data_IF_935000414910
#
_entry.id   IF_935000414910
#
_cell.length_a   1.000
_cell.length_b   1.000
_cell.length_c   1.000
_cell.angle_alpha   90.00
_cell.angle_beta   90.00
_cell.angle_gamma   90.00
#
_symmetry.space_group_name_H-M   'P 1'
#
loop_
_entity.id
_entity.type
_entity.pdbx_description
1 polymer ?
#
# COMPACT_ATOMS: atom_id res chain seq x y z
N UNK A 1 -14.28 20.80 6.92
CA UNK A 1 -15.52 20.86 7.68
C UNK A 1 -15.00 20.97 9.79
N UNK A 2 -16.35 21.69 10.09
CA UNK A 2 -16.10 21.99 11.68
C UNK A 2 -16.00 20.33 12.30
N UNK A 3 -15.98 20.62 13.26
CA UNK A 3 -16.86 19.31 14.06
C UNK A 3 -18.06 19.27 14.41
N UNK A 4 -18.85 20.40 14.55
CA UNK A 4 -20.09 20.87 14.47
C UNK A 4 -21.05 20.50 13.21
N UNK A 5 -20.40 20.63 11.94
CA UNK A 5 -21.00 20.04 10.75
C UNK A 5 -21.46 18.70 10.42
N UNK A 6 -20.61 17.80 11.91
CA UNK A 6 -20.50 15.76 11.56
C UNK A 6 -21.40 15.57 12.67
N UNK A 7 -22.60 15.24 11.83
CA UNK A 7 -23.30 14.04 12.97
C UNK A 7 -23.00 13.32 13.97
N UNK A 8 -22.13 12.60 13.07
CA UNK A 8 -21.19 10.71 13.65
C UNK A 8 -19.95 10.83 13.21
N UNK A 9 -19.14 10.28 13.83
CA UNK A 9 -17.95 10.10 14.00
C UNK A 9 -17.54 8.74 13.88
N UNK A 10 -16.65 8.23 13.24
CA UNK A 10 -16.02 6.86 12.92
C UNK A 10 -14.58 7.08 12.89
N UNK A 11 -13.90 6.05 13.74
CA UNK A 11 -12.39 6.49 13.98
C UNK A 11 -12.03 4.93 13.64
N UNK A 12 -10.44 5.06 12.38
CA UNK A 12 -9.94 3.79 12.35
C UNK A 12 -8.85 4.26 11.94
N UNK A 13 -7.73 2.75 11.42
CA UNK A 13 -6.06 2.65 11.37
C UNK A 13 -5.64 3.01 13.46
N UNK A 14 -4.35 2.91 13.04
CA UNK A 14 -3.64 2.56 13.85
C UNK A 14 -4.15 3.58 15.17
N UNK A 15 -3.98 4.71 15.04
CA UNK A 15 -4.48 5.80 15.95
C UNK A 15 -6.23 6.18 16.12
N UNK A 16 -6.98 5.00 15.97
CA UNK A 16 -8.37 5.07 16.39
C UNK A 16 -8.67 4.85 17.68
N UNK A 17 -7.78 4.39 18.72
CA UNK A 17 -8.65 4.81 20.05
C UNK A 17 -8.32 5.87 20.86
N UNK A 18 -7.34 6.95 20.27
CA UNK A 18 -6.81 8.08 20.73
C UNK A 18 -7.57 9.44 19.68
N UNK A 19 -8.48 9.24 19.49
CA UNK A 19 -9.53 9.90 18.86
C UNK A 19 -11.02 10.34 20.44
N UNK A 20 -10.53 10.99 20.90
CA UNK A 20 -11.76 11.09 21.89
C UNK A 20 -13.07 11.14 21.63
N UNK A 21 -13.61 12.24 20.90
CA UNK A 21 -14.29 12.53 19.99
C UNK A 21 -15.55 11.80 19.37
N UNK A 22 -14.97 10.76 19.01
CA UNK A 22 -15.09 9.02 17.80
C UNK A 22 -16.74 8.81 18.73
N UNK A 23 -17.58 8.31 18.00
CA UNK A 23 -18.79 7.77 18.38
C UNK A 23 -18.74 6.40 18.63
N UNK A 24 -18.16 6.09 16.92
CA UNK A 24 -17.60 4.44 16.99
C UNK A 24 -16.01 4.35 16.81
N UNK A 25 -15.31 3.23 17.16
CA UNK A 25 -14.11 2.79 16.21
C UNK A 25 -14.26 1.36 15.42
N UNK A 26 -13.75 1.38 14.78
CA UNK A 26 -13.52 0.22 13.58
C UNK A 26 -12.20 -0.13 13.43
N UNK A 27 -11.90 -1.53 13.08
CA UNK A 27 -10.81 -2.03 12.43
C UNK A 27 -10.06 -1.41 11.24
N UNK A 28 -8.70 -1.09 10.93
CA UNK A 28 -8.39 -0.71 9.36
C UNK A 28 -8.54 -1.98 8.36
N UNK A 29 -8.51 -3.15 8.94
CA UNK A 29 -9.19 -4.07 7.84
C UNK A 29 -10.83 -3.77 7.45
N UNK A 30 -11.45 -4.01 8.29
CA UNK A 30 -12.59 -3.86 7.92
C UNK A 30 -13.55 -2.37 7.31
N UNK A 31 -12.31 -1.35 7.51
CA UNK A 31 -12.98 0.02 7.26
C UNK A 31 -11.77 0.03 5.46
N UNK A 32 -11.04 -0.58 5.43
CA UNK A 32 -10.42 -0.81 3.71
C UNK A 32 -11.05 -1.19 2.86
N UNK A 33 -11.52 -3.06 3.60
CA UNK A 33 -12.54 -3.73 2.90
C UNK A 33 -13.70 -2.72 2.12
N UNK A 34 -14.28 -2.52 3.13
CA UNK A 34 -15.60 -1.41 2.89
C UNK A 34 -15.19 -0.24 1.79
N UNK A 35 -13.78 0.74 2.29
CA UNK A 35 -13.44 1.83 1.60
C UNK A 35 -13.28 1.26 -0.06
N UNK A 36 -12.48 -0.01 0.18
CA UNK A 36 -12.40 -0.45 -1.38
C UNK A 36 -13.11 -0.73 -2.39
N UNK A 37 -14.07 -1.49 -1.59
CA UNK A 37 -15.52 -2.02 -2.78
C UNK A 37 -16.56 -0.58 -2.73
N UNK A 38 -16.06 0.52 -2.19
CA UNK A 38 -16.88 1.43 -2.35
C UNK A 38 -16.18 2.65 -3.43
N UNK A 39 -14.96 2.65 -3.78
CA UNK A 39 -14.11 2.97 -4.93
C UNK A 39 -14.51 2.32 -5.85
N UNK A 40 -14.58 0.47 -6.06
CA UNK A 40 -14.20 0.00 -7.08
C UNK A 40 -15.38 -1.30 -6.94
N UNK A 41 -16.69 -0.75 -7.26
CA UNK A 41 -17.69 -1.91 -6.90
C UNK A 41 -17.38 -3.99 -6.99
N UNK A 42 -16.66 -3.75 -8.08
CA UNK A 42 -16.20 -4.94 -8.72
C UNK A 42 -15.28 -5.92 -7.78
N UNK A 43 -14.07 -4.89 -7.31
CA UNK A 43 -13.44 -5.44 -6.45
C UNK A 43 -13.65 -6.59 -5.67
N UNK A 44 -12.85 -7.44 -5.42
CA UNK A 44 -12.74 -9.11 -5.00
C UNK A 44 -11.14 -9.06 -3.82
N UNK A 45 -10.41 -8.63 -4.44
CA UNK A 45 -8.74 -8.32 -3.90
C UNK A 45 -8.52 -7.31 -3.50
N UNK A 46 -8.08 -6.66 -2.19
CA UNK A 46 -7.79 -5.81 -1.83
C UNK A 46 -6.32 -5.75 -1.28
N UNK A 47 -5.11 -4.93 -2.02
CA UNK A 47 -3.67 -5.27 -1.05
C UNK A 47 -3.33 -3.75 -0.80
N UNK A 48 -3.66 -3.85 0.35
CA UNK A 48 -3.59 -2.60 1.63
C UNK A 48 -1.66 -2.05 1.48
N UNK A 49 -1.20 -1.65 1.34
CA UNK A 49 -0.03 -1.37 1.29
C UNK A 49 0.36 0.73 2.61
N UNK A 50 0.65 -0.16 3.70
CA UNK A 50 0.85 1.56 4.50
C UNK A 50 2.86 1.29 4.73
N UNK A 51 2.71 2.32 5.58
CA UNK A 51 3.86 2.65 5.77
C UNK A 51 4.88 1.44 7.03
N UNK A 52 4.08 0.47 7.58
CA UNK A 52 4.51 -0.16 8.70
C UNK A 52 4.20 -1.78 8.00
N UNK A 53 3.29 -2.37 7.50
CA UNK A 53 2.33 -3.41 7.02
C UNK A 53 1.57 -3.30 5.44
N UNK A 54 2.01 -4.61 5.15
CA UNK A 54 1.45 -5.11 3.78
C UNK A 54 -0.02 -5.88 3.76
N UNK A 55 -0.54 -5.48 3.24
CA UNK A 55 -1.78 -6.36 3.72
C UNK A 55 -2.63 -7.15 2.33
N UNK A 56 -2.93 -8.28 2.41
CA UNK A 56 -3.93 -8.75 0.77
C UNK A 56 -5.07 -8.83 1.91
N UNK A 57 -6.40 -8.84 0.88
CA UNK A 57 -7.63 -9.12 1.45
C UNK A 57 -8.52 -9.82 0.42
N UNK A 58 -8.97 -10.69 0.74
CA UNK A 58 -10.36 -11.05 -0.02
C UNK A 58 -11.83 -10.53 0.51
N UNK A 59 -12.35 -9.76 -0.38
CA UNK A 59 -13.40 -9.51 0.15
C UNK A 59 -15.13 -9.84 -0.46
N UNK A 60 -15.97 -10.10 0.53
CA UNK A 60 -17.45 -10.16 0.10
C UNK A 60 -17.82 -9.47 -1.04
N UNK A 61 -18.98 -9.14 -1.39
CA UNK A 61 -19.71 -8.50 -2.34
C UNK A 61 -20.20 -7.29 -1.42
N UNK A 62 -20.12 -7.44 0.00
CA UNK A 62 -20.81 -6.08 0.94
C UNK A 62 -19.19 -5.36 1.41
N UNK A 63 -18.41 -6.16 1.07
CA UNK A 63 -17.36 -5.24 1.30
C UNK A 63 -16.59 -5.86 2.52
N UNK A 64 -17.19 -6.95 3.00
CA UNK A 64 -16.85 -7.79 4.13
C UNK A 64 -15.86 -8.83 3.90
N UNK A 65 -14.60 -8.47 4.82
CA UNK A 65 -13.44 -9.27 4.57
C UNK A 65 -13.66 -10.95 4.91
N UNK A 66 -12.90 -11.68 4.12
CA UNK A 66 -13.35 -12.95 4.35
C UNK A 66 -11.57 -13.63 4.47
N UNK A 67 -10.87 -13.37 4.09
CA UNK A 67 -9.39 -13.72 4.16
C UNK A 67 -8.76 -12.32 4.11
N UNK A 68 -7.61 -12.85 4.80
CA UNK A 68 -6.78 -11.97 5.59
C UNK A 68 -5.41 -12.88 5.43
N UNK A 69 -4.14 -12.59 4.56
CA UNK A 69 -2.77 -12.36 4.65
C UNK A 69 -2.46 -10.80 5.30
N UNK A 70 -0.66 -11.01 5.96
CA UNK A 70 -0.92 -9.42 6.22
C UNK A 70 1.21 -9.99 6.60
N UNK A 71 2.07 -9.00 6.24
CA UNK A 71 3.48 -8.57 6.30
C UNK A 71 3.63 -7.64 7.47
N UNK A 72 3.57 -7.92 8.79
CA UNK A 72 3.86 -6.74 9.62
C UNK A 72 4.41 -6.69 10.29
N UNK A 73 5.63 -7.98 9.95
CA UNK A 73 7.26 -8.47 10.95
C UNK A 73 8.48 -7.50 10.20
N UNK A 74 7.90 -7.50 8.74
CA UNK A 74 9.75 -6.98 8.08
C UNK A 74 9.44 -5.75 7.29
N UNK A 75 10.09 -4.76 7.77
CA UNK A 75 10.02 -3.52 7.32
C UNK A 75 10.04 -3.39 5.55
N UNK A 76 11.11 -3.88 5.30
CA UNK A 76 11.06 -4.39 3.68
C UNK A 76 10.26 -4.11 2.90
N UNK A 77 8.64 -4.98 3.48
CA UNK A 77 7.72 -5.18 2.99
C UNK A 77 6.41 -4.22 2.32
N UNK A 78 6.86 -2.70 3.07
CA UNK A 78 6.10 -1.34 3.48
C UNK A 78 6.64 -0.19 3.10
N UNK A 79 5.98 0.92 2.83
CA UNK A 79 6.63 2.19 2.88
C UNK A 79 7.67 2.51 3.33
N UNK A 80 7.42 2.25 4.50
CA UNK A 80 8.83 3.10 5.32
C UNK A 80 10.16 2.26 4.64
N UNK A 81 10.71 1.10 4.03
CA UNK A 81 11.27 1.02 3.42
C UNK A 81 11.89 1.59 2.38
N UNK A 82 10.98 2.69 1.59
CA UNK A 82 11.18 3.27 0.34
C UNK A 82 11.24 4.51 1.18
N UNK A 83 10.75 5.06 2.16
CA UNK A 83 11.37 6.26 3.14
C UNK A 83 12.76 6.42 2.77
N UNK A 84 13.43 4.98 3.66
CA UNK A 84 14.71 4.65 3.95
C UNK A 84 15.49 4.63 2.78
N UNK A 85 14.83 4.16 1.77
CA UNK A 85 15.57 4.52 0.12
C UNK A 85 16.10 5.51 0.01
N UNK A 86 15.46 6.62 0.15
CA UNK A 86 14.70 8.13 -0.52
C UNK A 86 15.96 8.53 0.43
N UNK A 87 15.91 8.76 1.87
CA UNK A 87 17.19 9.17 2.63
C UNK A 87 18.26 8.80 2.34
N UNK A 88 18.52 7.08 1.76
CA UNK A 88 20.38 7.25 1.34
C UNK A 88 20.56 7.68 0.08
N UNK A 89 19.50 7.87 -0.93
CA UNK A 89 19.76 8.57 -2.37
C UNK A 89 19.67 10.32 -1.99
N UNK A 90 19.45 10.80 -1.08
CA UNK A 90 19.10 12.44 -0.49
C UNK A 90 18.16 12.49 -1.38
N UNK A 91 16.76 11.82 -1.97
CA UNK A 91 15.67 11.99 -2.50
C UNK A 91 14.63 12.41 -1.52
N UNK A 92 13.08 13.02 -2.37
CA UNK A 92 12.25 13.09 -1.36
C UNK A 92 11.73 11.80 -2.19
N UNK A 93 9.94 11.51 -1.67
CA UNK A 93 9.33 10.31 -1.76
C UNK A 93 8.65 10.63 -3.12
N UNK A 94 8.15 11.70 -3.29
CA UNK A 94 7.94 11.58 -4.66
C UNK A 94 8.61 11.78 -5.70
N UNK A 95 9.50 12.31 -5.46
CA UNK A 95 10.99 12.19 -6.41
C UNK A 95 11.70 11.01 -6.76
N UNK A 96 11.47 9.87 -5.96
CA UNK A 96 11.72 8.40 -6.37
C UNK A 96 10.88 8.06 -6.80
N UNK A 97 9.37 7.94 -6.58
CA UNK A 97 8.49 7.29 -7.40
C UNK A 97 8.57 8.13 -9.14
N UNK A 98 8.70 9.55 -9.59
CA UNK A 98 9.00 9.88 -10.91
C UNK A 98 10.52 9.04 -11.81
N UNK A 99 11.48 9.31 -10.62
CA UNK A 99 12.24 7.89 -10.99
C UNK A 99 12.27 7.47 -11.40
N UNK A 100 12.14 6.35 -10.83
CA UNK A 100 11.35 4.54 -11.28
C UNK A 100 10.85 4.33 -11.98
N UNK A 101 10.09 5.25 -12.49
CA UNK A 101 9.20 5.08 -14.13
C UNK A 101 10.11 5.05 -14.96
N UNK A 102 11.29 5.65 -14.95
CA UNK A 102 12.26 5.82 -16.11
C UNK A 102 12.98 5.11 -16.00
N UNK A 103 12.89 3.69 -15.09
CA UNK A 103 13.94 2.65 -15.11
C UNK A 103 13.94 1.61 -16.51
N UNK A 104 14.74 1.55 -17.12
CA UNK A 104 15.31 0.60 -18.04
C UNK A 104 15.45 -0.67 -17.62
N UNK A 105 16.72 -0.49 -16.98
CA UNK A 105 17.10 -2.27 -16.50
C UNK A 105 17.13 -2.17 -15.31
N UNK A 106 15.92 -2.48 -14.30
CA UNK A 106 15.92 -2.62 -13.12
C UNK A 106 16.21 -3.58 -12.05
N UNK A 107 17.55 -2.88 -11.26
CA UNK A 107 17.94 -4.13 -10.65
C UNK A 107 17.96 -5.03 -9.82
N UNK A 108 18.18 -6.36 -9.53
CA UNK A 108 17.72 -6.72 -8.84
C UNK A 108 18.11 -6.86 -7.27
N UNK A 109 17.55 -6.52 -6.42
CA UNK A 109 16.95 -6.13 -4.71
C UNK A 109 16.87 -7.24 -4.14
N UNK A 110 17.62 -7.87 -2.90
CA UNK A 110 16.73 -8.79 -2.33
C UNK A 110 15.86 -8.25 -1.51
N UNK A 111 14.64 -9.79 -1.40
CA UNK A 111 13.19 -9.65 -0.58
C UNK A 111 13.47 -9.94 0.36
N UNK A 112 14.72 -10.66 0.87
CA UNK A 112 14.64 -11.14 2.18
C UNK A 112 14.54 -10.46 3.57
N UNK A 113 15.46 -9.24 3.69
CA UNK A 113 15.66 -8.85 4.05
C UNK A 113 15.89 -7.21 4.10
N UNK A 114 15.27 -6.26 4.97
CA UNK A 114 15.21 -4.65 4.82
C UNK A 114 16.90 -3.78 5.05
N UNK A 115 17.51 -5.14 5.96
CA UNK A 115 18.87 -4.30 5.90
C UNK A 115 19.63 -5.18 5.16
N UNK A 116 19.46 -6.24 4.17
CA UNK A 116 20.69 -6.32 3.19
C UNK A 116 20.26 -5.51 2.20
N UNK A 117 18.70 -5.07 1.91
CA UNK A 117 18.27 -4.53 0.42
C UNK A 117 19.08 -3.19 1.01
N UNK A 118 19.13 -3.03 1.63
CA UNK A 118 19.84 -1.34 2.15
C UNK A 118 21.22 -1.65 1.42
N UNK A 119 21.71 -2.57 2.00
CA UNK A 119 23.53 -3.15 2.02
C UNK A 119 23.56 -2.93 0.21
N UNK A 120 22.58 -3.57 -0.37
CA UNK A 120 22.56 -3.85 -1.62
C UNK A 120 22.50 -2.85 -2.80
N UNK A 121 21.43 -2.11 -2.26
CA UNK A 121 21.30 -0.47 -2.69
C UNK A 121 22.92 0.35 -2.55
N UNK A 122 23.24 0.38 -1.36
CA UNK A 122 24.46 0.94 -1.35
C UNK A 122 25.45 0.68 -2.47
N UNK A 123 25.90 -0.95 -2.64
CA UNK A 123 26.83 -1.23 -3.41
C UNK A 123 26.77 -0.53 -5.02
N UNK A 124 24.60 -0.85 -5.27
CA UNK A 124 24.70 -0.54 -6.40
C UNK A 124 25.45 0.94 -7.08
N UNK A 125 24.97 1.36 -6.34
CA UNK A 125 25.20 3.29 -6.23
C UNK A 125 26.46 3.51 -6.50
N UNK A 126 27.37 2.49 -5.28
CA UNK A 126 29.07 2.66 -5.30
C UNK A 126 29.47 2.35 -6.53
N UNK A 127 28.51 0.72 -7.10
CA UNK A 127 29.18 0.24 -8.73
C UNK A 127 28.64 1.23 -10.05
N UNK A 128 28.21 2.55 -9.71
CA UNK A 128 27.66 3.45 -10.62
C UNK A 128 26.51 3.00 -11.27
N UNK A 129 25.40 2.03 -10.86
CA UNK A 129 24.42 1.51 -11.11
C UNK A 129 23.57 3.05 -11.60
N UNK A 130 22.43 3.03 -12.38
CA UNK A 130 21.33 4.37 -12.60
C UNK A 130 20.79 4.01 -11.24
N UNK A 131 20.21 5.11 -11.14
CA UNK A 131 19.20 5.31 -9.87
C UNK A 131 18.05 5.19 -9.80
N UNK A 132 17.65 4.87 -11.01
CA UNK A 132 16.37 4.99 -11.47
C UNK A 132 16.07 3.44 -11.78
N UNK A 133 16.49 2.33 -12.35
CA UNK A 133 17.21 1.02 -12.06
C UNK A 133 17.07 0.62 -10.59
N UNK A 134 17.73 1.13 -9.79
CA UNK A 134 17.91 0.71 -8.43
C UNK A 134 16.76 1.24 -7.75
N UNK A 135 16.13 2.25 -8.17
CA UNK A 135 14.75 2.58 -7.64
C UNK A 135 13.13 1.53 -7.81
N UNK A 136 13.43 1.33 -9.47
CA UNK A 136 12.50 0.49 -9.75
C UNK A 136 12.83 -1.00 -8.88
N UNK A 137 13.95 -1.56 -8.88
CA UNK A 137 13.98 -2.77 -8.22
C UNK A 137 13.75 -2.85 -7.05
N UNK A 138 14.15 -1.42 -5.94
CA UNK A 138 13.32 -1.62 -4.44
C UNK A 138 11.94 -2.19 -4.51
N UNK A 139 11.39 -1.40 -5.68
CA UNK A 139 9.63 -1.05 -5.47
C UNK A 139 9.54 -2.33 -5.85
N UNK A 140 9.92 -2.99 -6.71
CA UNK A 140 9.91 -4.57 -7.66
C UNK A 140 10.22 -5.36 -6.27
N UNK A 141 10.97 -5.15 -5.55
CA UNK A 141 11.24 -6.09 -3.97
C UNK A 141 10.11 -6.48 -3.58
N UNK A 142 9.33 -4.63 -3.23
CA UNK A 142 8.17 -4.69 -2.45
C UNK A 142 6.83 -5.37 -2.90
N UNK A 143 7.02 -5.58 -4.39
CA UNK A 143 5.48 -5.60 -5.50
C UNK A 143 5.49 -7.09 -5.22
N UNK A 144 6.93 -8.00 -5.14
CA UNK A 144 6.92 -9.26 -5.28
C UNK A 144 6.23 -9.95 -4.01
N UNK A 145 6.79 -9.27 -3.13
CA UNK A 145 6.08 -9.59 -1.71
C UNK A 145 4.89 -9.51 -1.39
N UNK A 146 3.71 -8.33 -1.69
CA UNK A 146 2.33 -7.86 -2.23
C UNK A 146 1.54 -9.30 -3.12
N UNK A 147 2.71 -9.68 -4.13
CA UNK A 147 1.71 -10.66 -5.08
C UNK A 147 1.91 -12.17 -3.93
N UNK A 148 3.02 -12.14 -3.63
CA UNK A 148 2.99 -13.26 -3.30
C UNK A 148 2.02 -13.48 -1.65
N UNK A 149 1.39 -12.44 -1.06
CA UNK A 149 0.69 -12.45 -0.36
C UNK A 149 -0.71 -12.67 -0.67
N UNK A 150 -1.29 -12.17 -1.77
CA UNK A 150 -2.16 -12.42 -2.74
C UNK A 150 -2.41 -13.57 -3.67
N UNK A 151 -1.25 -14.43 -3.64
CA UNK A 151 -1.24 -15.89 -4.11
C UNK A 151 -1.67 -16.19 -3.00
N UNK A 152 -1.19 -16.42 -1.86
CA UNK A 152 -1.57 -17.20 -1.24
C UNK A 152 -2.95 -17.08 -0.15
N UNK A 153 -4.06 -15.92 -0.85
CA UNK A 153 -5.46 -15.96 -0.93
C UNK A 153 -6.24 -16.69 -2.42
N UNK A 154 -4.97 -16.61 -2.67
CA UNK A 154 -6.36 -17.30 -4.68
C UNK A 154 -6.38 -15.51 -4.95
N UNK A 155 -5.99 -15.26 -6.04
CA UNK A 155 -6.46 -13.99 -6.53
C UNK A 155 -7.32 -14.08 -7.20
N UNK A 156 -8.96 -12.86 -7.26
CA UNK A 156 -9.18 -12.84 -8.03
C UNK A 156 -9.08 -11.35 -8.54
N UNK A 157 -9.86 -11.83 -10.04
CA UNK A 157 -9.86 -10.68 -10.69
C UNK A 157 -10.05 -9.24 -10.46
N UNK A 158 -9.52 -8.03 -10.33
CA UNK A 158 -9.44 -6.95 -9.96
C UNK A 158 -9.11 -6.52 -8.80
N UNK A 159 -7.74 -6.38 -8.70
CA UNK A 159 -7.01 -6.22 -7.90
C UNK A 159 -6.89 -4.47 -7.31
N UNK A 160 -7.66 -4.29 -6.05
CA UNK A 160 -7.17 -2.77 -5.38
C UNK A 160 -6.60 -2.17 -4.73
N UNK A 161 -5.68 -1.36 -5.16
CA UNK A 161 -4.44 -0.85 -3.91
C UNK A 161 -5.37 0.09 -3.36
N UNK A 162 -5.31 -0.09 -2.02
CA UNK A 162 -5.24 1.02 -0.92
C UNK A 162 -3.91 1.33 -0.13
N UNK A 163 -4.35 2.27 0.81
CA UNK A 163 -2.67 2.63 1.61
C UNK A 163 -1.97 3.66 0.63
N UNK A 164 -1.34 4.67 1.74
CA UNK A 164 -0.64 5.70 1.12
C UNK A 164 0.52 5.24 0.12
N UNK A 165 1.03 4.46 -0.10
CA UNK A 165 2.29 4.02 -1.14
C UNK A 165 1.65 3.50 -2.56
N UNK A 166 -0.08 3.82 -2.97
CA UNK A 166 -0.57 4.08 -4.14
C UNK A 166 -0.07 5.07 -4.72
N UNK A 167 0.06 6.34 -3.82
CA UNK A 167 0.05 7.84 -4.66
C UNK A 167 1.73 7.49 -5.49
N UNK A 168 2.39 6.59 -5.21
CA UNK A 168 4.05 6.54 -5.60
C UNK A 168 3.51 5.45 -7.17
N UNK A 169 3.71 6.49 -8.40
CA UNK A 169 3.50 6.01 -9.77
C UNK A 169 4.80 5.01 -9.90
N UNK A 170 5.85 4.99 -9.20
CA UNK A 170 6.93 3.77 -9.43
C UNK A 170 6.04 2.65 -8.51
N UNK A 171 5.90 2.52 -7.95
CA UNK A 171 5.01 1.28 -6.88
C UNK A 171 3.91 1.22 -7.60
N UNK A 172 2.94 1.97 -8.32
CA UNK A 172 2.25 1.00 -9.12
C UNK A 172 2.13 0.12 -10.25
N UNK A 173 3.89 1.18 -10.93
CA UNK A 173 4.03 0.43 -12.07
C UNK A 173 4.70 -0.90 -11.48
N UNK A 174 5.86 -1.13 -10.64
CA UNK A 174 6.33 -1.88 -10.21
C UNK A 174 5.31 -2.91 -9.75
N UNK A 175 4.04 -3.05 -8.89
CA UNK A 175 2.67 -3.99 -9.08
C UNK A 175 2.51 -4.19 -9.83
N UNK A 176 2.08 -3.36 -11.26
CA UNK A 176 1.21 -4.28 -12.00
C UNK A 176 2.35 -4.96 -13.04
N UNK A 177 3.92 -4.40 -13.29
CA UNK A 177 4.72 -5.84 -13.56
C UNK A 177 4.95 -6.64 -13.02
N UNK A 178 5.18 -6.96 -11.77
CA UNK A 178 4.84 -8.06 -10.85
C UNK A 178 3.54 -8.86 -10.71
N UNK A 179 2.81 -8.27 -11.02
CA UNK A 179 1.02 -8.84 -11.01
C UNK A 179 0.91 -9.41 -13.00
N UNK A 180 1.46 -8.98 -13.63
CA UNK A 180 0.65 -8.87 -14.74
C UNK A 180 -0.64 -8.64 -15.51
N UNK A 181 -0.91 -7.36 -14.57
CA UNK A 181 -2.21 -7.12 -14.81
C UNK A 181 -1.98 -5.32 -14.25
N UNK A 182 -3.34 -4.87 -14.82
CA UNK A 182 -3.58 -3.65 -13.80
C UNK A 182 -4.32 -3.88 -12.77
N UNK A 183 -4.17 -2.70 -11.90
CA UNK A 183 -4.28 -2.54 -10.60
C UNK A 183 -5.26 -1.26 -10.24
N UNK A 184 -6.41 -1.39 -9.94
CA UNK A 184 -7.27 -0.18 -9.42
C UNK A 184 -6.48 0.51 -8.37
N UNK A 185 -6.49 1.76 -8.49
CA UNK A 185 -6.27 2.80 -7.52
C UNK A 185 -6.75 3.98 -8.04
N UNK A 186 -7.27 4.66 -6.69
CA UNK A 186 -8.06 6.10 -6.83
C UNK A 186 -6.76 7.05 -6.44
N UNK A 187 -6.35 8.42 -7.33
CA UNK A 187 -5.61 8.70 -7.17
C UNK A 187 -6.02 9.75 -5.74
N UNK A 188 -7.16 10.08 -5.59
CA UNK A 188 -7.13 11.01 -4.01
C UNK A 188 -7.66 10.40 -3.22
N UNK A 189 -8.77 9.05 -3.52
CA UNK A 189 -9.21 8.90 -2.41
C UNK A 189 -8.63 7.21 -1.85
N UNK A 190 -8.00 6.80 -2.30
CA UNK A 190 -7.01 5.55 -2.40
C UNK A 190 -6.01 5.07 -0.95
N UNK A 191 -5.66 6.22 -1.30
CA UNK A 191 -4.98 6.61 0.46
C UNK A 191 -5.66 6.46 1.40
N UNK A 192 -6.69 7.16 1.54
CA UNK A 192 -7.87 7.44 2.53
C UNK A 192 -9.33 6.41 2.36
N UNK A 193 -8.73 5.60 1.99
CA UNK A 193 -9.84 4.43 1.80
C UNK A 193 -10.23 3.77 3.04
N UNK A 194 -9.42 3.67 3.87
CA UNK A 194 -9.77 3.18 5.35
C UNK A 194 -10.86 4.37 5.98
N UNK A 195 -10.53 5.61 5.91
CA UNK A 195 -11.41 6.31 6.37
C UNK A 195 -12.83 6.50 5.62
N UNK A 196 -13.07 6.56 3.98
CA UNK A 196 -13.96 5.93 3.23
C UNK A 196 -14.87 5.04 3.94
N UNK A 197 -14.74 4.05 4.37
CA UNK A 197 -14.71 2.79 4.71
C UNK A 197 -15.54 2.75 6.06
N UNK A 198 -14.73 4.30 6.99
CA UNK A 198 -15.23 4.14 8.22
C UNK A 198 -16.07 4.84 8.08
N UNK A 199 -16.25 5.59 7.14
CA UNK A 199 -17.78 6.40 7.41
C UNK A 199 -18.89 6.15 5.73
N UNK A 200 -18.78 5.05 5.32
CA UNK A 200 -19.65 4.58 5.36
C UNK A 200 -20.39 3.36 5.79
N UNK A 201 -19.29 2.84 6.48
CA UNK A 201 -19.97 1.84 7.50
C UNK A 201 -20.74 2.61 8.93
N UNK A 202 -20.26 4.14 9.27
CA UNK A 202 -21.13 4.66 9.84
C UNK A 202 -22.56 5.44 9.28
N UNK A 203 -22.22 5.28 8.35
CA UNK A 203 -23.86 6.18 8.02
C UNK A 203 -24.84 5.28 7.71
N UNK A 204 -24.42 3.68 7.75
CA UNK A 204 -25.59 2.24 8.00
C UNK A 204 -26.23 2.50 9.07
N UNK A 205 -25.95 2.83 10.50
CA UNK A 205 -26.23 2.80 11.92
C UNK A 205 -27.05 3.89 11.89
#
# INVERSE_FOLDING_TARGET
ANREDVDYVASTGFGRSTVSFRHIQMTDLTANGQGARCLFPETRSVLDIGAQSTRAMRIADTGQVKLLRMNDKCAAGAGAFLVRVAKYLELSIAEIGALAVEAQEPQQISSVCAVLAESEIINLVTAGKRIEDILMGAMMSIASRAQALLKRLGVEQQVTLTGGIGANPGMRMALERCMGQPINFDPELGPYAGALGAAVLACSR
#
